data_IF_761162770036
#
_entry.id   IF_761162770036
#
_cell.length_a   1.000
_cell.length_b   1.000
_cell.length_c   1.000
_cell.angle_alpha   90.00
_cell.angle_beta   90.00
_cell.angle_gamma   90.00
#
_symmetry.space_group_name_H-M   'P 1'
#
loop_
_entity.id
_entity.type
_entity.pdbx_description
1 polymer ?
#
# COMPACT_ATOMS: atom_id res chain seq x y z
N UNK A 1 1.33 8.37 -1.82
CA UNK A 1 1.97 9.05 -3.34
C UNK A 1 1.86 8.02 -4.11
N UNK A 2 1.18 8.02 -5.34
CA UNK A 2 1.18 6.46 -5.87
C UNK A 2 1.91 6.33 -6.77
N UNK A 3 2.72 5.24 -7.19
CA UNK A 3 3.97 4.72 -8.19
C UNK A 3 3.61 5.69 -9.34
N UNK A 4 4.64 5.34 -10.45
CA UNK A 4 4.09 5.81 -11.84
C UNK A 4 3.44 5.04 -12.48
N UNK A 5 3.17 3.71 -12.19
CA UNK A 5 1.98 2.27 -12.57
C UNK A 5 0.51 3.05 -12.07
N UNK A 6 0.77 3.45 -10.83
CA UNK A 6 -0.69 4.11 -10.48
C UNK A 6 -1.46 5.08 -10.76
N UNK A 7 -0.59 6.08 -11.17
CA UNK A 7 -0.80 7.59 -12.11
C UNK A 7 -1.25 6.94 -13.10
N UNK A 8 -0.48 6.44 -13.99
CA UNK A 8 -1.38 5.96 -15.43
C UNK A 8 -2.32 5.42 -15.25
N UNK A 9 -2.31 4.01 -14.34
CA UNK A 9 -3.76 3.62 -14.27
C UNK A 9 -5.04 4.49 -14.16
N UNK A 10 -4.78 5.54 -13.10
CA UNK A 10 -5.38 6.41 -12.93
C UNK A 10 -6.20 7.39 -13.92
N UNK A 11 -5.47 7.84 -15.11
CA UNK A 11 -5.37 8.54 -15.95
C UNK A 11 -6.03 7.46 -17.00
N UNK A 12 -6.37 6.56 -17.23
CA UNK A 12 -6.38 5.22 -18.30
C UNK A 12 -5.50 5.73 -19.47
N UNK A 13 -4.46 5.55 -19.01
CA UNK A 13 -3.24 5.69 -20.00
C UNK A 13 -2.79 4.20 -19.71
N UNK A 14 -3.54 2.97 -20.49
CA UNK A 14 -3.22 2.14 -20.41
C UNK A 14 -1.47 1.37 -20.99
N UNK A 15 -1.50 2.26 -22.30
CA UNK A 15 -0.05 2.28 -23.05
C UNK A 15 0.87 2.17 -21.83
N UNK A 16 0.96 3.33 -21.27
CA UNK A 16 2.41 3.96 -20.43
C UNK A 16 2.42 2.70 -19.54
N UNK A 17 0.74 2.55 -18.35
CA UNK A 17 1.05 1.62 -17.24
C UNK A 17 1.07 0.31 -17.73
N UNK A 18 0.97 -0.53 -19.28
CA UNK A 18 1.96 -2.02 -19.54
C UNK A 18 3.18 -1.34 -19.58
N UNK A 19 3.86 0.02 -20.18
CA UNK A 19 4.66 0.40 -20.36
C UNK A 19 5.92 0.44 -18.77
N UNK A 20 5.17 0.76 -18.35
CA UNK A 20 5.80 1.08 -16.50
C UNK A 20 5.89 -0.68 -16.09
N UNK A 21 4.68 -1.63 -15.77
CA UNK A 21 4.52 -2.60 -14.95
C UNK A 21 5.66 -4.00 -15.49
N UNK A 22 5.41 -3.50 -16.90
CA UNK A 22 6.62 -4.61 -18.21
C UNK A 22 8.34 -4.04 -18.05
N UNK A 23 8.35 -2.73 -17.78
CA UNK A 23 9.57 -2.52 -17.16
C UNK A 23 10.24 -3.03 -15.87
N UNK A 24 9.38 -3.20 -14.70
CA UNK A 24 9.21 -2.93 -13.63
C UNK A 24 9.72 -4.58 -13.21
N UNK A 25 8.55 -5.48 -14.42
CA UNK A 25 9.01 -6.90 -14.28
C UNK A 25 10.11 -7.30 -14.57
N UNK A 26 10.97 -6.34 -15.30
CA UNK A 26 11.90 -6.80 -16.51
C UNK A 26 13.51 -6.70 -15.48
N UNK A 27 12.88 -5.64 -14.77
CA UNK A 27 14.25 -5.25 -13.83
C UNK A 27 13.77 -5.62 -12.33
N UNK A 28 13.11 -6.46 -11.78
CA UNK A 28 12.86 -7.53 -10.73
C UNK A 28 12.17 -8.62 -11.03
N UNK A 29 12.41 -9.81 -12.06
CA UNK A 29 11.96 -11.00 -12.40
C UNK A 29 11.33 -11.83 -11.08
N UNK A 30 10.33 -12.05 -11.20
CA UNK A 30 9.55 -12.75 -9.95
C UNK A 30 9.65 -12.44 -8.42
N UNK A 31 9.72 -10.37 -8.45
CA UNK A 31 9.80 -10.21 -7.30
C UNK A 31 9.10 -8.89 -7.28
N UNK A 32 7.91 -8.21 -8.57
CA UNK A 32 7.43 -7.18 -8.95
C UNK A 32 5.84 -7.84 -8.14
N UNK A 33 5.17 -7.12 -7.93
CA UNK A 33 3.90 -7.14 -7.47
C UNK A 33 3.40 -5.94 -7.80
N UNK A 34 1.98 -5.86 -7.97
CA UNK A 34 1.17 -4.74 -7.97
C UNK A 34 0.34 -4.59 -6.85
N UNK A 35 0.51 -3.12 -6.38
CA UNK A 35 0.17 -3.16 -4.85
C UNK A 35 -1.92 -2.69 -5.31
N UNK A 36 -2.00 -3.39 -4.15
CA UNK A 36 -3.71 -2.88 -3.90
C UNK A 36 -3.67 -2.43 -2.42
N UNK A 37 -4.82 -1.33 -2.81
CA UNK A 37 -4.82 -0.76 -1.35
C UNK A 37 -6.37 -0.20 -1.22
N UNK A 38 -7.54 -1.01 -0.12
CA UNK A 38 -8.62 -0.60 0.26
C UNK A 38 -8.72 0.14 1.40
N UNK A 39 -8.26 1.05 1.56
CA UNK A 39 -8.26 2.23 2.65
C UNK A 39 -9.56 3.41 3.07
N UNK A 40 -10.03 3.18 1.21
CA UNK A 40 -11.25 4.32 1.22
C UNK A 40 -10.87 5.89 1.06
N UNK A 41 -9.86 5.99 0.96
CA UNK A 41 -9.13 6.95 0.02
C UNK A 41 -9.63 7.08 -1.36
N UNK A 42 -10.02 8.59 -1.90
CA UNK A 42 -10.74 8.69 -2.99
C UNK A 42 -9.60 7.60 -4.23
N UNK A 43 -10.47 7.53 -5.28
CA UNK A 43 -9.69 6.99 -6.29
C UNK A 43 -9.13 5.15 -6.00
N UNK A 44 -8.92 5.24 -4.97
CA UNK A 44 -8.50 3.55 -4.25
C UNK A 44 -9.00 2.43 -5.24
N UNK A 45 -10.45 2.42 -5.06
CA UNK A 45 -11.07 0.81 -5.66
C UNK A 45 -10.98 1.51 -7.44
N UNK A 46 -11.13 2.23 -7.95
CA UNK A 46 -11.06 2.66 -9.36
C UNK A 46 -9.70 1.96 -9.67
N UNK A 47 -8.18 2.45 -8.73
CA UNK A 47 -6.97 1.57 -9.03
C UNK A 47 -7.37 0.56 -8.82
N UNK A 48 -7.62 -0.14 -8.11
CA UNK A 48 -7.99 -1.64 -7.77
C UNK A 48 -8.70 -2.07 -8.95
N UNK A 49 -9.68 -1.45 -9.40
CA UNK A 49 -10.64 -2.12 -11.03
C UNK A 49 -9.65 -1.85 -11.96
N UNK A 50 -9.10 -0.89 -12.16
CA UNK A 50 -7.88 -0.71 -13.17
C UNK A 50 -6.71 -1.86 -13.28
N UNK A 51 -6.32 -2.04 -12.28
CA UNK A 51 -5.13 -2.73 -11.79
C UNK A 51 -5.19 -4.79 -11.96
N UNK A 52 -6.43 -4.88 -11.67
CA UNK A 52 -6.96 -6.11 -11.71
C UNK A 52 -6.66 -6.72 -12.90
N UNK A 53 -7.42 -6.18 -14.09
CA UNK A 53 -7.17 -6.39 -15.06
C UNK A 53 -5.62 -6.84 -15.94
N UNK A 54 -5.02 -5.25 -15.58
CA UNK A 54 -3.76 -5.23 -16.13
C UNK A 54 -2.40 -6.10 -15.76
N UNK A 55 -2.77 -6.49 -14.51
CA UNK A 55 -1.98 -7.65 -13.65
C UNK A 55 -2.34 -9.15 -14.40
N UNK A 56 -3.71 -9.21 -14.61
CA UNK A 56 -4.20 -10.78 -14.98
C UNK A 56 -3.67 -10.55 -16.73
N UNK A 57 -3.88 -9.19 -17.57
CA UNK A 57 -2.75 -9.59 -18.90
C UNK A 57 -1.81 -9.48 -18.87
N UNK A 58 -0.82 -9.09 -18.26
CA UNK A 58 0.45 -9.05 -18.02
C UNK A 58 1.29 -10.50 -17.50
N UNK A 59 0.32 -11.49 -16.77
CA UNK A 59 0.51 -12.72 -15.99
C UNK A 59 1.51 -11.90 -14.47
N UNK A 60 1.38 -10.86 -14.14
CA UNK A 60 1.85 -10.44 -13.12
C UNK A 60 0.85 -10.48 -11.83
N UNK A 61 1.93 -11.01 -10.69
CA UNK A 61 0.82 -10.98 -9.16
C UNK A 61 0.48 -9.46 -8.64
N UNK A 62 -0.78 -9.89 -8.11
CA UNK A 62 -1.45 -9.10 -7.03
C UNK A 62 -0.76 -9.29 -5.69
N UNK A 63 -0.87 -7.86 -4.42
CA UNK A 63 -0.41 -8.16 -3.21
C UNK A 63 -1.27 -6.63 -2.95
N UNK A 64 -2.28 -7.26 -1.61
CA UNK A 64 -2.93 -6.50 -0.54
C UNK A 64 -2.08 -6.32 0.27
N UNK A 65 -2.03 -4.78 0.77
CA UNK A 65 -1.54 -3.95 1.97
C UNK A 65 -2.53 -2.64 2.00
N UNK A 66 -2.66 -2.25 3.36
CA UNK A 66 -2.86 -1.06 3.80
C UNK A 66 -2.02 -0.25 4.15
N UNK A 67 -1.99 1.15 4.14
CA UNK A 67 -1.79 1.96 4.39
C UNK A 67 -1.25 2.59 5.67
N UNK A 68 -1.21 1.61 6.75
CA UNK A 68 -1.11 2.09 8.56
C UNK A 68 -0.51 3.07 8.50
N UNK A 69 -1.13 3.76 9.79
CA UNK A 69 -0.67 5.29 10.62
C UNK A 69 -0.73 5.31 11.64
N UNK A 70 -1.23 4.37 12.36
CA UNK A 70 -1.86 4.04 13.72
C UNK A 70 -2.25 2.81 14.30
N UNK A 71 -1.85 2.23 15.46
CA UNK A 71 -2.27 0.51 15.83
C UNK A 71 -4.10 0.67 15.99
N UNK A 72 -4.44 1.98 16.44
CA UNK A 72 -6.15 1.31 16.77
C UNK A 72 -6.82 2.11 16.51
N UNK A 73 -8.30 2.38 15.99
CA UNK A 73 -9.41 3.42 15.21
C UNK A 73 -9.12 4.16 16.34
N UNK A 74 -9.18 4.45 17.34
CA UNK A 74 -9.00 5.51 18.40
C UNK A 74 -7.73 6.41 18.69
N UNK A 75 -6.60 5.70 17.57
CA UNK A 75 -5.55 6.51 17.85
C UNK A 75 -5.53 7.85 16.85
N UNK A 76 -6.92 7.74 15.78
CA UNK A 76 -7.00 8.55 14.95
C UNK A 76 -6.32 10.45 15.23
N UNK A 77 -7.34 10.58 16.27
CA UNK A 77 -6.97 11.89 16.91
C UNK A 77 -5.68 12.37 17.51
N UNK A 78 -5.16 11.29 17.99
CA UNK A 78 -3.95 11.71 18.37
C UNK A 78 -2.48 11.56 16.89
N UNK A 79 -2.92 11.03 16.19
CA UNK A 79 -1.86 10.69 15.00
C UNK A 79 -2.49 11.99 14.27
N UNK A 80 -3.24 12.80 13.85
CA UNK A 80 -3.91 14.08 13.59
C UNK A 80 -2.68 15.04 14.60
N UNK A 81 -3.34 15.12 15.90
CA UNK A 81 -2.51 16.05 16.96
C UNK A 81 -0.75 16.11 16.29
N UNK A 82 -0.57 14.92 16.21
CA UNK A 82 1.35 14.35 15.99
C UNK A 82 1.28 15.81 14.40
N UNK A 83 0.47 15.44 13.71
CA UNK A 83 1.02 15.66 12.26
C UNK A 83 0.77 16.77 12.08
N UNK A 84 0.06 17.25 12.68
CA UNK A 84 0.19 19.47 12.84
C UNK A 84 1.07 19.81 13.30
N UNK A 85 1.43 18.90 14.82
CA UNK A 85 2.91 19.80 15.67
C UNK A 85 3.74 19.71 13.92
N UNK A 86 4.30 18.14 13.44
CA UNK A 86 4.87 18.69 12.52
C UNK A 86 4.97 19.58 11.71
N UNK A 87 4.01 19.61 11.05
CA UNK A 87 3.94 20.89 9.57
C UNK A 87 3.43 21.92 10.36
N UNK A 88 3.27 22.33 12.01
CA UNK A 88 3.23 23.80 12.27
C UNK A 88 1.64 24.29 11.85
N UNK A 89 1.18 23.20 12.21
CA UNK A 89 -0.82 23.62 11.51
C UNK A 89 -1.44 23.56 12.77
N UNK A 90 -2.48 24.20 13.42
CA UNK A 90 -3.40 23.88 14.73
C UNK A 90 -4.74 23.04 13.89
N UNK A 91 -4.96 22.10 14.80
CA UNK A 91 -6.20 21.10 14.68
C UNK A 91 -7.48 21.79 14.73
N UNK A 92 -7.73 22.61 15.59
CA UNK A 92 -8.90 23.84 15.56
C UNK A 92 -8.79 24.35 13.97
N UNK A 93 -8.12 24.61 12.99
CA UNK A 93 -7.82 24.90 11.83
C UNK A 93 -8.82 24.42 11.05
N UNK A 94 -10.06 24.96 10.40
CA UNK A 94 -10.54 24.13 9.32
C UNK A 94 -10.64 24.31 8.18
N UNK A 95 -9.18 25.10 7.79
CA UNK A 95 -9.37 24.87 6.40
C UNK A 95 -7.50 23.92 6.35
N UNK A 96 -7.39 23.10 7.39
CA UNK A 96 -6.15 22.41 7.68
C UNK A 96 -6.49 20.81 6.55
N UNK A 97 -5.67 20.58 5.95
CA UNK A 97 -5.45 19.25 5.07
C UNK A 97 -5.63 18.25 5.43
N UNK A 98 -6.70 17.56 5.91
CA UNK A 98 -6.60 15.98 6.45
C UNK A 98 -6.51 14.95 5.34
N UNK A 99 -5.01 14.63 5.60
CA UNK A 99 -4.52 13.74 4.89
C UNK A 99 -4.31 12.34 4.91
N UNK A 100 -5.55 12.09 5.87
CA UNK A 100 -5.09 10.84 6.95
C UNK A 100 -6.83 10.44 7.31
N UNK A 101 -7.29 9.09 7.08
CA UNK A 101 -8.89 8.53 7.59
C UNK A 101 -8.38 7.44 9.06
N UNK A 102 -9.46 7.85 9.42
CA UNK A 102 -9.49 7.11 10.68
C UNK A 102 -9.58 5.39 10.42
N UNK A 103 -9.73 5.08 8.93
CA UNK A 103 -9.17 3.40 8.89
C UNK A 103 -8.19 3.09 8.57
N UNK A 104 -6.96 4.40 8.49
CA UNK A 104 -6.23 3.33 8.44
C UNK A 104 -5.43 2.94 9.88
N UNK A 105 -5.78 2.43 10.63
CA UNK A 105 -5.12 1.84 11.96
C UNK A 105 -4.59 0.22 11.48
N UNK A 106 -3.83 -0.28 12.36
CA UNK A 106 -3.85 -1.70 11.94
C UNK A 106 -4.84 -3.00 11.91
N UNK A 107 -5.28 -2.69 10.53
CA UNK A 107 -6.61 -3.70 10.85
C UNK A 107 -6.13 -5.20 11.06
N UNK A 108 -6.90 -6.15 11.60
CA UNK A 108 -7.09 -7.76 11.36
C UNK A 108 -7.37 -8.44 10.44
N UNK A 109 -6.42 -9.65 10.45
CA UNK A 109 -6.62 -10.52 9.36
C UNK A 109 -8.39 -10.66 8.79
N UNK A 110 -8.94 -10.57 9.98
CA UNK A 110 -10.27 -11.03 9.43
C UNK A 110 -10.82 -9.65 8.59
N UNK A 111 -10.84 -8.59 8.78
CA UNK A 111 -10.79 -7.22 8.42
C UNK A 111 -10.47 -7.34 6.99
N UNK A 112 -8.86 -7.72 6.77
CA UNK A 112 -8.36 -7.66 5.67
C UNK A 112 -8.94 -8.48 4.48
N UNK A 113 -9.28 -9.58 4.93
CA UNK A 113 -9.70 -11.24 4.31
C UNK A 113 -11.41 -10.47 3.60
N UNK A 114 -11.94 -10.06 4.44
CA UNK A 114 -13.20 -9.27 3.87
C UNK A 114 -12.84 -8.22 2.95
N UNK A 115 -12.22 -7.04 2.96
CA UNK A 115 -12.11 -6.72 2.26
C UNK A 115 -11.33 -6.46 0.83
N UNK A 116 -10.76 -7.93 1.01
CA UNK A 116 -9.96 -8.13 -0.38
C UNK A 116 -11.05 -9.80 -0.90
N UNK A 117 -12.29 -10.37 -0.42
CA UNK A 117 -12.76 -11.56 -0.37
C UNK A 117 -13.12 -11.88 -1.97
N UNK A 118 -13.31 -10.69 -3.13
CA UNK A 118 -13.49 -11.02 -4.31
C UNK A 118 -11.88 -11.13 -4.87
N UNK A 119 -10.91 -10.96 -4.10
CA UNK A 119 -9.35 -11.38 -4.92
C UNK A 119 -8.49 -11.88 -3.92
N UNK A 120 -9.12 -12.90 -4.06
CA UNK A 120 -8.11 -13.75 -2.49
C UNK A 120 -6.60 -13.87 -2.81
N UNK A 121 -6.04 -13.85 -3.88
CA UNK A 121 -4.57 -14.06 -4.16
C UNK A 121 -3.80 -12.79 -3.70
N UNK A 122 -4.33 -11.59 -3.51
CA UNK A 122 -3.63 -10.76 -2.86
C UNK A 122 -3.78 -10.83 -1.56
N UNK A 123 -4.52 -11.26 -0.58
CA UNK A 123 -4.22 -11.86 0.56
C UNK A 123 -3.33 -12.78 0.53
N UNK A 124 -3.16 -13.53 -0.16
CA UNK A 124 -2.26 -15.16 0.35
C UNK A 124 -0.68 -14.37 -0.41
N UNK A 125 -0.74 -13.73 -1.35
CA UNK A 125 0.62 -13.17 -1.66
C UNK A 125 1.58 -12.28 -0.87
N UNK A 126 0.52 -12.12 -0.08
CA UNK A 126 1.18 -11.21 1.55
C UNK A 126 1.99 -12.21 2.54
N UNK A 127 1.65 -13.53 2.83
CA UNK A 127 2.21 -14.12 3.49
C UNK A 127 3.36 -15.15 2.42
N UNK A 128 3.11 -15.56 1.17
CA UNK A 128 4.08 -15.99 0.39
C UNK A 128 5.38 -14.73 0.45
N UNK A 129 5.06 -13.27 0.40
CA UNK A 129 6.07 -12.13 0.41
C UNK A 129 7.27 -12.43 1.89
N UNK A 130 6.25 -12.35 2.55
CA UNK A 130 6.81 -12.05 4.21
C UNK A 130 7.70 -13.64 4.15
N UNK A 131 7.43 -15.10 3.63
CA UNK A 131 7.79 -16.44 3.78
C UNK A 131 9.24 -16.38 3.12
N UNK A 132 9.37 -15.43 2.07
CA UNK A 132 10.55 -15.02 1.65
C UNK A 132 11.17 -13.96 2.08
N UNK A 133 11.02 -13.37 2.92
CA UNK A 133 11.81 -12.28 3.48
C UNK A 133 12.60 -12.93 4.78
N UNK A 134 13.99 -13.15 4.52
CA UNK A 134 14.42 -13.59 5.71
C UNK A 134 15.51 -12.45 5.85
N UNK A 135 15.96 -11.92 6.86
CA UNK A 135 17.04 -11.35 7.49
C UNK A 135 17.91 -11.27 8.80
N UNK A 136 19.15 -11.72 8.70
CA UNK A 136 19.60 -11.91 9.87
C UNK A 136 20.35 -10.80 10.17
N UNK A 137 19.80 -10.20 11.42
CA UNK A 137 20.72 -9.08 12.19
C UNK A 137 21.60 -9.95 13.30
N UNK A 138 23.09 -9.67 13.43
CA UNK A 138 23.63 -9.82 14.44
C UNK A 138 23.67 -9.04 15.68
N UNK A 139 23.25 -8.86 16.48
CA UNK A 139 22.97 -7.56 17.26
C UNK A 139 23.96 -8.57 18.65
N UNK A 140 24.36 -7.43 19.48
CA UNK A 140 25.13 -7.38 20.60
C UNK A 140 26.76 -7.99 20.30
N UNK A 141 27.10 -8.66 18.61
CA UNK A 141 28.59 -8.92 18.80
C UNK A 141 29.14 -7.20 18.38
N UNK A 142 30.43 -6.62 18.43
CA UNK A 142 31.09 -5.72 18.16
C UNK A 142 31.60 -6.17 17.14
N UNK A 143 31.64 -5.20 15.91
CA UNK A 143 32.26 -5.73 14.55
C UNK A 143 33.57 -4.55 14.58
N UNK A 144 34.38 -4.83 15.58
CA UNK A 144 35.63 -4.37 15.93
C UNK A 144 36.85 -4.59 14.76
N UNK A 145 37.57 -3.82 14.03
CA UNK A 145 38.84 -4.36 12.85
C UNK A 145 39.43 -5.33 13.57
#
# INVERSE_FOLDING_TARGET
QLGGLGQALLQGDKVRATEWAQRLAALFPGRFYIELQRAGLPGQEALVQASVPLAAELGLPVVATHPIQFLTEEDFEAHEARVCVAEGETLANPKRIKRFLPSQYFKSQAQMRELFRDIPSAIQNTVEIARRCSLTLVLGKPQLP
#
